data_IF_865186860741
#
_entry.id   IF_865186860741
#
_cell.length_a   1.000
_cell.length_b   1.000
_cell.length_c   1.000
_cell.angle_alpha   90.00
_cell.angle_beta   90.00
_cell.angle_gamma   90.00
#
_symmetry.space_group_name_H-M   'P 1'
#
loop_
_entity.id
_entity.type
_entity.pdbx_description
1 polymer ?
#
# COMPACT_ATOMS: atom_id res chain seq x y z
N UNK A 1 -1.29 12.49 -7.21
CA UNK A 1 -2.50 12.83 -6.25
C UNK A 1 -1.27 13.74 -5.44
N UNK A 2 -2.05 14.12 -4.43
CA UNK A 2 -1.14 15.09 -3.16
C UNK A 2 -0.45 14.06 -2.25
N UNK A 3 0.74 14.05 -1.50
CA UNK A 3 1.45 13.27 -0.72
C UNK A 3 1.26 13.59 0.93
N UNK A 4 1.21 13.05 1.84
CA UNK A 4 1.14 13.74 3.28
C UNK A 4 1.69 12.87 3.81
N UNK A 5 2.80 13.19 4.74
CA UNK A 5 3.78 12.69 5.65
C UNK A 5 3.23 13.82 6.99
N UNK A 6 3.36 12.61 8.40
CA UNK A 6 3.33 13.44 9.82
C UNK A 6 4.63 13.97 9.82
N UNK A 7 5.83 13.72 8.99
CA UNK A 7 6.98 14.64 9.41
C UNK A 7 6.98 15.94 9.57
N UNK A 8 6.12 16.75 8.87
CA UNK A 8 5.52 18.01 9.41
C UNK A 8 4.99 18.22 10.67
N UNK A 9 4.41 17.41 11.07
CA UNK A 9 3.80 18.01 12.46
C UNK A 9 4.45 18.69 13.46
N UNK A 10 3.38 19.73 13.73
CA UNK A 10 4.31 20.36 14.63
C UNK A 10 4.70 19.82 16.08
N UNK A 11 3.71 18.96 16.57
CA UNK A 11 4.20 17.98 18.07
C UNK A 11 5.47 17.46 17.48
N UNK A 12 5.66 16.28 16.59
CA UNK A 12 6.63 15.67 15.60
C UNK A 12 8.25 16.58 15.72
N UNK A 13 7.81 17.68 15.20
CA UNK A 13 8.97 18.80 15.01
C UNK A 13 9.67 19.15 15.85
N UNK A 14 9.05 19.89 17.17
CA UNK A 14 9.45 20.27 18.56
C UNK A 14 10.17 18.48 19.25
N UNK A 15 9.16 17.14 18.92
CA UNK A 15 9.90 16.32 19.86
C UNK A 15 11.15 15.89 19.64
N UNK A 16 11.49 16.23 18.23
CA UNK A 16 12.93 15.53 17.39
C UNK A 16 13.84 16.55 18.44
N UNK A 17 13.65 17.55 18.98
CA UNK A 17 15.21 18.43 19.77
C UNK A 17 14.82 18.03 21.20
N UNK A 18 13.83 17.48 21.19
CA UNK A 18 13.77 16.55 22.59
C UNK A 18 14.30 15.22 22.86
N UNK A 19 13.78 14.41 21.81
CA UNK A 19 14.48 13.05 21.71
C UNK A 19 15.97 12.62 22.06
N UNK A 20 16.70 13.77 21.26
CA UNK A 20 18.19 13.83 21.40
C UNK A 20 18.66 13.64 22.93
N UNK A 21 18.25 13.84 23.86
CA UNK A 21 17.88 13.79 25.49
C UNK A 21 16.91 13.20 26.38
N UNK A 22 16.45 12.17 25.83
CA UNK A 22 15.96 10.66 26.58
C UNK A 22 16.76 10.14 26.04
N UNK A 23 16.83 8.94 27.26
CA UNK A 23 17.79 8.24 27.29
C UNK A 23 16.96 7.04 27.67
N UNK A 24 16.42 5.65 26.19
CA UNK A 24 15.81 4.58 25.66
C UNK A 24 16.07 3.35 27.36
N UNK A 25 14.82 3.11 27.69
CA UNK A 25 14.91 2.19 28.43
C UNK A 25 14.29 0.77 27.45
N UNK A 26 15.69 -0.42 27.43
CA UNK A 26 15.31 -1.11 26.49
C UNK A 26 13.85 -2.51 26.63
N UNK A 27 13.57 -1.81 27.99
CA UNK A 27 12.58 -3.16 28.37
C UNK A 27 10.90 -1.98 28.23
N UNK A 28 11.18 -0.76 27.33
CA UNK A 28 9.67 0.08 27.05
C UNK A 28 9.64 -0.06 25.69
N UNK A 29 8.36 0.40 24.95
CA UNK A 29 8.44 0.44 24.04
C UNK A 29 7.43 1.94 24.34
N UNK A 30 8.03 3.07 23.09
CA UNK A 30 7.51 3.98 23.46
C UNK A 30 6.64 4.43 21.86
N UNK A 31 5.98 5.50 22.25
CA UNK A 31 4.40 5.95 21.45
C UNK A 31 4.19 7.42 21.92
N UNK A 32 4.61 8.23 20.32
CA UNK A 32 4.23 9.44 20.25
C UNK A 32 2.81 9.75 19.40
N UNK A 33 2.27 10.56 20.32
CA UNK A 33 0.66 10.64 19.78
C UNK A 33 0.77 12.33 19.20
N UNK A 34 0.40 12.15 18.18
CA UNK A 34 0.02 13.37 17.17
C UNK A 34 -1.12 13.75 17.07
N UNK A 35 -1.93 14.90 17.36
CA UNK A 35 -2.99 15.21 17.39
C UNK A 35 -3.45 15.74 15.94
N UNK A 36 -5.15 15.64 15.76
CA UNK A 36 -5.45 16.12 14.32
C UNK A 36 -5.19 17.44 13.87
N UNK A 37 -5.08 17.96 13.24
CA UNK A 37 -5.12 19.08 12.75
C UNK A 37 -6.15 20.30 13.11
N UNK A 38 -7.24 19.99 13.34
CA UNK A 38 -8.14 20.74 13.85
C UNK A 38 -8.15 20.60 15.56
N UNK A 39 -7.47 19.94 15.98
CA UNK A 39 -7.46 19.93 17.46
C UNK A 39 -5.93 20.04 17.77
N UNK A 40 -4.97 20.78 17.00
CA UNK A 40 -3.91 20.90 17.24
C UNK A 40 -3.67 22.27 18.96
N UNK A 41 -2.82 22.05 19.45
CA UNK A 41 -2.39 22.83 20.41
C UNK A 41 -1.69 24.21 20.01
N UNK A 42 -3.26 25.05 20.82
CA UNK A 42 -3.07 26.64 20.33
C UNK A 42 -1.66 27.41 21.37
N UNK A 43 -1.16 26.59 22.28
CA UNK A 43 -0.15 27.09 22.69
C UNK A 43 1.11 26.73 21.97
N UNK A 44 1.60 28.05 21.25
CA UNK A 44 3.21 27.63 20.97
C UNK A 44 4.19 27.18 21.69
N UNK A 45 4.10 27.45 23.50
CA UNK A 45 5.32 26.64 24.09
C UNK A 45 4.85 25.44 24.81
N UNK A 46 3.70 24.47 24.41
CA UNK A 46 3.29 23.45 24.78
C UNK A 46 4.63 22.66 24.75
N UNK A 47 5.13 21.56 25.64
CA UNK A 47 6.07 20.52 25.90
C UNK A 47 4.99 19.45 24.66
N UNK A 48 6.26 18.80 23.97
CA UNK A 48 5.98 17.33 23.43
C UNK A 48 5.86 16.09 23.78
N UNK A 49 6.83 16.11 25.01
CA UNK A 49 6.82 15.27 26.39
C UNK A 49 5.77 15.04 26.64
N UNK A 50 4.38 15.70 26.94
CA UNK A 50 2.88 15.64 27.34
C UNK A 50 2.45 13.99 25.98
N UNK A 51 2.93 14.34 24.97
CA UNK A 51 2.14 13.31 23.72
C UNK A 51 3.30 12.08 23.98
N UNK A 52 4.06 11.68 24.57
CA UNK A 52 4.88 11.13 24.58
C UNK A 52 4.61 9.89 25.43
N UNK A 53 4.27 8.17 25.74
CA UNK A 53 4.06 7.73 26.53
C UNK A 53 4.78 6.49 26.52
N UNK A 54 4.99 5.48 26.96
CA UNK A 54 5.71 4.47 27.21
C UNK A 54 4.86 3.05 28.03
N UNK A 55 4.91 1.79 26.82
CA UNK A 55 4.33 0.44 27.74
C UNK A 55 5.58 0.19 28.45
N UNK A 56 5.31 -1.07 29.43
CA UNK A 56 6.80 -1.84 29.84
C UNK A 56 6.21 -3.42 28.89
N UNK A 57 7.55 -4.07 28.60
CA UNK A 57 7.13 -5.41 28.52
C UNK A 57 6.29 -6.40 29.24
N UNK A 58 6.36 -6.36 30.45
CA UNK A 58 5.05 -6.98 31.40
C UNK A 58 4.22 -6.34 31.47
N UNK A 59 3.77 -5.22 31.14
CA UNK A 59 2.25 -4.81 30.83
C UNK A 59 1.84 -3.73 29.71
N UNK A 60 2.31 -4.62 28.41
CA UNK A 60 2.39 -3.87 26.97
C UNK A 60 1.02 -3.20 26.66
N UNK A 61 -0.20 -3.51 27.25
CA UNK A 61 -0.96 -2.38 27.03
C UNK A 61 -1.63 -1.73 27.99
N UNK A 62 -0.67 -1.07 29.35
CA UNK A 62 -0.74 0.17 29.47
C UNK A 62 0.50 1.11 28.99
N UNK A 63 0.14 2.07 28.93
CA UNK A 63 0.79 3.16 29.01
C UNK A 63 0.60 4.53 29.62
N UNK A 64 2.33 4.86 30.20
CA UNK A 64 2.67 5.63 30.68
C UNK A 64 3.24 6.90 30.29
N UNK A 65 2.31 7.68 30.73
CA UNK A 65 2.82 8.98 30.37
C UNK A 65 4.77 9.49 30.34
N UNK A 66 5.11 9.99 29.60
CA UNK A 66 6.91 9.88 30.16
C UNK A 66 7.10 10.92 31.57
N UNK A 67 6.56 11.85 31.51
CA UNK A 67 6.59 12.61 32.16
C UNK A 67 5.89 12.36 33.14
N UNK A 68 4.76 11.81 33.46
CA UNK A 68 4.00 11.53 34.76
C UNK A 68 3.29 10.08 34.74
N UNK A 69 3.96 8.93 35.29
CA UNK A 69 3.79 7.78 35.03
C UNK A 69 2.45 7.56 35.41
N UNK A 70 1.90 8.31 36.79
CA UNK A 70 0.62 8.59 36.97
C UNK A 70 -0.87 8.50 35.75
N UNK A 71 -0.18 9.37 34.77
CA UNK A 71 -1.17 9.70 33.56
C UNK A 71 -1.36 8.24 32.93
N UNK A 72 -1.84 7.56 32.85
CA UNK A 72 -2.32 6.03 31.79
C UNK A 72 -3.49 5.74 30.96
N UNK A 73 -2.93 5.61 30.24
CA UNK A 73 -3.82 4.93 28.74
C UNK A 73 -3.95 3.64 29.02
N UNK A 74 -4.71 2.69 28.78
CA UNK A 74 -4.89 1.53 28.57
C UNK A 74 -5.41 1.13 26.99
N UNK A 75 -4.66 0.55 25.84
CA UNK A 75 -4.45 0.38 25.04
C UNK A 75 -4.86 -0.93 24.43
N UNK A 76 -6.06 -0.91 23.25
CA UNK A 76 -6.83 -2.49 22.72
C UNK A 76 -7.02 -2.36 21.70
N UNK A 77 -5.95 -2.91 20.41
CA UNK A 77 -6.01 -2.41 18.94
C UNK A 77 -5.91 -0.78 18.57
N UNK A 78 -6.84 -0.50 17.92
CA UNK A 78 -6.90 1.12 17.43
C UNK A 78 -7.28 2.26 18.17
N UNK A 79 -7.59 1.45 19.69
CA UNK A 79 -7.95 2.56 20.57
C UNK A 79 -7.41 2.59 21.99
N UNK A 80 -7.07 3.81 22.31
CA UNK A 80 -6.48 4.31 23.51
C UNK A 80 -7.68 5.23 24.62
N UNK A 81 -8.00 4.28 25.70
CA UNK A 81 -8.87 4.48 26.79
C UNK A 81 -8.14 5.16 28.08
N UNK A 82 -8.73 6.11 28.46
CA UNK A 82 -8.26 6.71 29.42
C UNK A 82 -8.47 6.33 30.71
N UNK A 83 -7.43 6.02 31.99
CA UNK A 83 -7.42 5.34 32.88
C UNK A 83 -7.33 6.57 34.19
N UNK A 84 -5.92 6.39 34.68
CA UNK A 84 -5.40 7.33 36.21
C UNK A 84 -5.02 8.94 35.07
N UNK A 85 -5.47 10.10 35.97
CA UNK A 85 -4.72 11.20 36.21
C UNK A 85 -5.48 11.82 35.06
N UNK A 86 -6.62 11.63 34.31
CA UNK A 86 -7.99 12.91 33.49
C UNK A 86 -8.82 12.65 34.68
N UNK A 87 -9.56 14.06 34.08
CA UNK A 87 -10.61 14.44 34.91
C UNK A 87 -11.71 13.57 34.59
N UNK A 88 -12.03 12.74 33.39
CA UNK A 88 -13.37 12.15 33.08
C UNK A 88 -12.48 10.70 31.67
N UNK A 89 -13.28 9.79 32.26
CA UNK A 89 -12.87 9.13 31.02
C UNK A 89 -13.58 9.34 29.65
N UNK A 90 -12.37 8.47 28.76
CA UNK A 90 -12.41 9.06 26.93
C UNK A 90 -11.94 7.51 26.19
N UNK A 91 -11.82 8.15 25.20
CA UNK A 91 -11.41 7.26 24.20
C UNK A 91 -11.02 7.61 22.69
N UNK A 92 -10.08 7.69 22.74
CA UNK A 92 -9.41 8.30 21.41
C UNK A 92 -8.93 7.01 20.19
N UNK A 93 -9.37 7.18 18.83
CA UNK A 93 -8.82 6.31 17.91
C UNK A 93 -7.31 6.39 17.51
N UNK A 94 -7.03 5.64 17.31
CA UNK A 94 -5.21 5.36 16.35
C UNK A 94 -5.65 5.64 14.93
N UNK A 95 -5.26 6.70 14.28
CA UNK A 95 -5.80 6.59 12.80
C UNK A 95 -4.45 6.11 12.25
N UNK A 96 -3.21 6.26 12.29
CA UNK A 96 -2.36 5.34 11.86
C UNK A 96 -1.18 5.56 12.52
N UNK A 97 -0.72 4.46 12.40
CA UNK A 97 0.74 4.37 13.37
C UNK A 97 1.87 3.81 12.33
N UNK A 98 3.23 4.68 12.83
CA UNK A 98 4.14 4.36 11.95
C UNK A 98 5.81 4.33 12.60
N UNK A 99 6.65 3.21 12.76
CA UNK A 99 7.50 2.72 13.31
C UNK A 99 8.65 3.59 12.74
N UNK A 100 9.29 4.96 14.26
CA UNK A 100 9.97 5.79 13.56
C UNK A 100 11.31 5.22 14.94
N UNK A 101 12.56 5.34 14.05
CA UNK A 101 13.80 5.68 14.72
C UNK A 101 14.53 6.48 14.20
N UNK A 102 15.00 7.39 15.61
CA UNK A 102 15.76 8.40 15.81
C UNK A 102 17.55 8.25 15.95
N UNK A 103 18.20 9.32 15.99
CA UNK A 103 19.56 9.47 15.76
C UNK A 103 20.13 8.41 16.74
N UNK A 104 20.16 8.70 17.59
CA UNK A 104 20.79 8.08 19.15
C UNK A 104 19.96 6.47 19.32
N UNK A 105 19.40 6.01 18.05
CA UNK A 105 18.84 4.38 18.16
C UNK A 105 17.35 4.49 19.06
N UNK A 106 17.00 5.69 19.54
CA UNK A 106 15.41 5.86 20.26
C UNK A 106 14.90 5.17 19.20
N UNK A 107 13.79 4.13 19.52
CA UNK A 107 12.66 3.98 18.32
C UNK A 107 11.58 4.00 19.21
N UNK A 108 10.38 5.01 18.65
CA UNK A 108 9.07 5.04 19.02
C UNK A 108 8.20 4.86 18.02
N UNK A 109 6.65 4.44 17.99
CA UNK A 109 5.63 4.68 17.10
C UNK A 109 5.31 5.99 17.30
N UNK A 110 4.94 6.58 16.18
CA UNK A 110 4.39 7.40 15.13
C UNK A 110 2.75 7.34 15.53
N UNK A 111 1.90 7.55 16.38
CA UNK A 111 0.32 7.38 16.44
C UNK A 111 -0.03 8.69 15.96
N UNK A 112 -0.81 8.38 14.29
CA UNK A 112 -1.76 10.19 14.21
C UNK A 112 -3.14 9.57 15.27
N UNK A 113 -3.96 10.60 16.26
CA UNK A 113 -4.96 10.45 16.96
C UNK A 113 -6.07 11.34 15.85
N UNK A 114 -6.87 10.31 16.41
CA UNK A 114 -8.39 11.06 15.74
C UNK A 114 -9.23 12.46 16.95
N UNK A 115 -8.43 12.53 17.89
CA UNK A 115 -9.05 14.04 18.98
C UNK A 115 -7.47 13.89 19.59
N UNK A 116 -7.39 15.33 20.19
CA UNK A 116 -6.66 15.53 21.27
C UNK A 116 -6.79 15.01 22.39
N UNK A 117 -5.44 14.60 23.20
CA UNK A 117 -5.65 14.31 24.47
C UNK A 117 -6.15 14.70 25.60
N UNK A 118 -5.45 16.00 25.67
CA UNK A 118 -6.26 17.32 26.56
C UNK A 118 -7.22 18.25 26.05
N UNK A 119 -7.57 17.97 25.20
CA UNK A 119 -8.35 19.27 24.68
C UNK A 119 -9.59 18.84 23.09
N UNK A 120 -10.39 17.87 23.67
CA UNK A 120 -11.24 16.80 22.70
C UNK A 120 -12.39 18.44 21.90
N UNK A 121 -11.89 18.30 20.82
CA UNK A 121 -12.73 19.08 19.54
C UNK A 121 -14.23 18.63 18.98
N UNK A 122 -14.49 18.89 18.46
CA UNK A 122 -15.95 17.95 17.45
C UNK A 122 -15.03 17.95 16.04
N UNK A 123 -15.21 16.77 15.30
CA UNK A 123 -14.62 16.03 14.56
C UNK A 123 -15.05 16.72 13.67
N UNK A 124 -14.35 16.91 12.01
CA UNK A 124 -14.89 17.36 11.16
C UNK A 124 -16.05 16.34 10.62
N UNK A 125 -17.16 17.17 9.88
CA UNK A 125 -18.31 16.59 9.77
C UNK A 125 -18.15 15.44 8.64
N UNK A 126 -17.04 15.63 7.20
CA UNK A 126 -16.70 14.86 6.10
C UNK A 126 -15.49 13.34 6.96
N UNK A 127 -15.24 13.61 8.09
CA UNK A 127 -14.20 12.87 8.33
C UNK A 127 -14.79 11.07 8.37
N UNK A 128 -16.31 10.72 9.13
CA UNK A 128 -16.58 9.83 9.18
C UNK A 128 -17.43 9.16 7.94
N UNK A 129 -18.00 10.28 7.21
CA UNK A 129 -18.29 9.75 5.64
C UNK A 129 -16.95 8.98 4.92
N UNK A 130 -15.86 9.96 4.81
CA UNK A 130 -14.67 9.21 4.26
C UNK A 130 -14.63 7.88 4.54
N UNK A 131 -14.52 7.49 5.80
CA UNK A 131 -14.25 6.61 6.61
C UNK A 131 -14.88 5.55 6.19
N UNK A 132 -16.39 5.73 6.74
CA UNK A 132 -17.14 4.67 6.26
C UNK A 132 -17.13 3.99 5.17
N UNK A 133 -16.95 4.99 3.56
CA UNK A 133 -17.16 4.24 2.65
C UNK A 133 -15.67 4.20 2.26
N UNK A 134 -14.77 4.17 2.42
CA UNK A 134 -13.11 3.34 2.63
C UNK A 134 -13.43 2.42 3.48
N UNK A 135 -13.99 2.11 4.62
CA UNK A 135 -13.93 0.97 5.09
C UNK A 135 -15.29 -0.41 4.50
N UNK A 136 -15.87 0.32 3.77
CA UNK A 136 -16.93 -0.22 2.61
C UNK A 136 -16.54 -1.47 1.79
N UNK A 137 -15.09 -1.72 1.65
CA UNK A 137 -14.65 -2.50 0.45
C UNK A 137 -14.49 -1.51 -0.28
N UNK A 138 -13.92 -0.26 -0.29
CA UNK A 138 -13.46 0.81 -1.22
C UNK A 138 -14.45 1.15 -2.54
N UNK A 139 -15.72 1.06 -2.52
CA UNK A 139 -16.77 1.01 -3.48
C UNK A 139 -16.50 2.26 -4.25
N UNK A 140 -16.59 2.17 -5.60
CA UNK A 140 -16.40 2.66 -6.64
C UNK A 140 -17.71 4.20 -6.43
N UNK A 141 -19.24 3.69 -6.52
CA UNK A 141 -20.31 3.95 -6.74
C UNK A 141 -20.46 5.00 -5.55
N UNK A 142 -20.10 4.51 -4.26
CA UNK A 142 -19.99 5.59 -3.42
C UNK A 142 -18.76 6.32 -3.38
N UNK A 143 -17.53 6.20 -3.78
CA UNK A 143 -16.99 7.09 -3.87
C UNK A 143 -17.07 8.23 -4.93
N UNK A 144 -17.72 7.74 -5.96
CA UNK A 144 -18.50 8.45 -6.87
C UNK A 144 -19.45 9.93 -6.41
N UNK A 145 -20.17 8.76 -5.57
CA UNK A 145 -21.66 9.58 -4.67
C UNK A 145 -20.94 10.61 -3.99
N UNK A 146 -20.31 10.43 -3.65
CA UNK A 146 -19.29 11.52 -2.20
C UNK A 146 -19.26 12.67 -2.53
N UNK A 147 -18.48 12.54 -4.04
CA UNK A 147 -18.06 13.40 -4.36
C UNK A 147 -18.52 14.16 -5.30
N UNK A 148 -19.78 13.68 -5.52
CA UNK A 148 -20.68 14.53 -6.17
C UNK A 148 -21.61 15.78 -5.48
N UNK A 149 -21.74 14.47 -4.13
CA UNK A 149 -22.35 15.46 -2.74
C UNK A 149 -21.79 16.68 -2.30
N UNK A 150 -20.16 17.01 -2.74
CA UNK A 150 -19.59 18.02 -2.82
C UNK A 150 -19.77 19.12 -3.46
N UNK A 151 -20.65 20.21 -2.95
CA UNK A 151 -20.97 21.53 -3.67
C UNK A 151 -19.99 21.94 -3.70
N UNK A 152 -19.50 21.85 -5.01
CA UNK A 152 -18.37 23.02 -5.68
C UNK A 152 -18.54 22.62 -7.06
N UNK A 153 -18.61 23.93 -7.66
CA UNK A 153 -18.88 24.24 -9.31
C UNK A 153 -17.51 23.56 -9.94
N UNK A 154 -16.31 23.56 -9.38
CA UNK A 154 -14.94 23.43 -10.41
C UNK A 154 -14.77 22.15 -10.49
N UNK A 155 -15.24 21.62 -9.11
CA UNK A 155 -15.43 20.11 -8.79
C UNK A 155 -16.17 19.33 -10.05
N UNK A 156 -17.61 19.68 -9.66
CA UNK A 156 -18.26 19.45 -10.67
C UNK A 156 -18.00 19.07 -11.89
N UNK A 157 -17.74 20.78 -12.30
CA UNK A 157 -17.37 20.81 -14.21
C UNK A 157 -16.07 19.57 -14.86
N UNK A 158 -15.02 19.07 -13.15
CA UNK A 158 -14.00 18.67 -13.87
C UNK A 158 -14.56 16.78 -14.09
N UNK A 159 -15.27 16.78 -12.96
CA UNK A 159 -16.11 15.38 -12.93
C UNK A 159 -17.14 15.19 -14.37
N UNK A 160 -17.90 16.27 -14.40
CA UNK A 160 -18.41 16.08 -15.87
C UNK A 160 -17.72 16.05 -16.88
N UNK A 161 -16.25 16.51 -17.33
CA UNK A 161 -15.60 16.45 -18.26
C UNK A 161 -14.85 14.91 -18.39
N UNK A 162 -14.44 14.94 -17.18
CA UNK A 162 -14.11 13.27 -16.81
C UNK A 162 -15.09 12.31 -17.88
N UNK A 163 -16.14 12.57 -16.93
CA UNK A 163 -17.06 11.57 -17.92
C UNK A 163 -17.51 11.57 -19.37
N UNK A 164 -17.66 12.63 -19.98
CA UNK A 164 -17.47 12.89 -20.95
C UNK A 164 -16.22 12.39 -21.55
N UNK A 165 -15.22 12.12 -21.62
CA UNK A 165 -14.02 11.96 -21.98
C UNK A 165 -14.05 10.31 -22.36
N UNK A 166 -14.30 9.54 -21.51
CA UNK A 166 -14.51 8.50 -21.23
C UNK A 166 -15.73 7.66 -21.74
N UNK A 167 -16.86 8.09 -21.72
CA UNK A 167 -18.27 7.97 -22.41
C UNK A 167 -17.80 8.25 -23.64
N UNK A 168 -17.18 8.97 -24.77
CA UNK A 168 -17.14 9.08 -26.01
C UNK A 168 -15.96 8.88 -27.10
N UNK A 169 -14.93 8.14 -26.15
CA UNK A 169 -13.39 7.85 -26.18
C UNK A 169 -13.78 6.15 -26.47
N UNK A 170 -13.16 6.07 -28.02
CA UNK A 170 -12.30 4.29 -28.05
C UNK A 170 -10.91 4.07 -27.87
N UNK A 171 -11.05 3.46 -26.79
CA UNK A 171 -9.98 2.97 -26.42
C UNK A 171 -9.22 1.76 -26.91
N UNK A 172 -8.07 1.35 -27.25
CA UNK A 172 -7.63 0.56 -27.84
C UNK A 172 -6.15 0.26 -27.56
N UNK A 173 -5.35 -0.57 -28.12
CA UNK A 173 -4.07 -1.00 -28.40
C UNK A 173 -3.19 -0.02 -28.04
N UNK A 174 -2.97 1.05 -29.11
CA UNK A 174 -2.51 1.86 -29.62
C UNK A 174 -2.40 3.48 -29.01
N UNK A 175 -3.54 3.53 -28.32
CA UNK A 175 -3.40 4.45 -27.70
C UNK A 175 -4.05 4.58 -25.89
N UNK A 176 -3.74 3.30 -25.51
CA UNK A 176 -4.28 3.10 -24.28
C UNK A 176 -3.55 3.90 -23.38
N UNK A 177 -2.09 3.90 -23.05
CA UNK A 177 -0.90 4.98 -22.44
C UNK A 177 -1.20 6.55 -22.41
N UNK A 178 -1.62 6.65 -23.53
CA UNK A 178 -2.47 8.26 -23.65
C UNK A 178 -3.34 8.19 -22.65
N UNK A 179 -4.08 7.52 -22.69
CA UNK A 179 -5.35 7.54 -22.08
C UNK A 179 -5.07 7.15 -20.66
N UNK A 180 -4.06 6.30 -20.21
CA UNK A 180 -3.39 6.21 -18.36
C UNK A 180 -3.21 7.40 -17.99
N UNK A 181 -2.47 8.30 -19.30
CA UNK A 181 -1.90 9.41 -18.75
C UNK A 181 -2.52 10.28 -18.57
N UNK A 182 -3.90 10.47 -19.17
CA UNK A 182 -5.30 11.04 -19.16
C UNK A 182 -5.97 11.08 -17.72
N UNK A 183 -6.31 9.76 -17.54
CA UNK A 183 -6.88 9.36 -16.24
C UNK A 183 -5.67 9.82 -14.97
N UNK A 184 -4.30 9.67 -15.02
CA UNK A 184 -3.85 10.26 -13.92
C UNK A 184 -3.71 11.85 -13.63
N UNK A 185 -3.99 12.36 -14.95
CA UNK A 185 -3.88 13.82 -15.10
C UNK A 185 -5.25 14.48 -14.47
N UNK A 186 -6.20 13.61 -14.48
CA UNK A 186 -7.55 14.03 -14.18
C UNK A 186 -7.77 13.58 -12.16
N UNK A 187 -7.19 12.34 -11.96
CA UNK A 187 -6.98 12.31 -10.34
C UNK A 187 -5.98 13.09 -9.49
N UNK A 188 -5.27 13.71 -10.62
CA UNK A 188 -3.86 15.12 -10.14
C UNK A 188 -5.33 16.11 -9.93
N UNK A 189 -6.10 16.18 -11.18
CA UNK A 189 -6.48 18.01 -10.92
C UNK A 189 -7.86 18.03 -9.74
N UNK A 190 -8.48 16.84 -9.67
CA UNK A 190 -9.95 16.52 -8.48
C UNK A 190 -9.20 16.23 -7.47
N UNK A 191 -7.98 15.72 -7.04
CA UNK A 191 -6.95 15.62 -5.99
C UNK A 191 -7.08 17.28 -5.85
N UNK A 192 -6.85 17.80 -6.59
CA UNK A 192 -5.94 19.24 -6.08
C UNK A 192 -7.41 19.83 -5.73
N UNK A 193 -8.56 20.56 -6.68
CA UNK A 193 -9.50 20.57 -6.05
C UNK A 193 -10.45 20.37 -5.03
N UNK A 194 -10.39 18.84 -4.87
CA UNK A 194 -10.73 18.74 -3.74
C UNK A 194 -9.75 19.02 -2.12
N UNK A 195 -8.60 19.09 -1.98
CA UNK A 195 -7.94 19.12 -1.11
C UNK A 195 -7.54 20.77 -0.88
N UNK A 196 -7.64 21.84 -1.80
CA UNK A 196 -8.36 23.06 -1.42
C UNK A 196 -9.40 23.65 -0.76
N UNK A 197 -10.27 22.67 -0.64
CA UNK A 197 -11.70 23.01 0.00
C UNK A 197 -11.35 23.17 1.54
N UNK A 198 -12.06 24.32 1.92
CA UNK A 198 -11.66 24.52 3.30
C UNK A 198 -12.10 23.95 4.65
N UNK A 199 -13.05 22.91 4.12
CA UNK A 199 -13.48 21.45 4.66
C UNK A 199 -12.43 20.16 4.70
N UNK A 200 -11.85 20.14 4.02
CA UNK A 200 -10.48 19.21 3.62
C UNK A 200 -9.52 19.42 4.21
N UNK A 201 -9.22 20.59 4.10
CA UNK A 201 -7.76 21.48 4.23
C UNK A 201 -7.35 20.53 6.54
N UNK A 202 -8.57 20.82 7.19
CA UNK A 202 -8.11 20.24 8.53
C UNK A 202 -7.98 18.72 8.79
N UNK A 203 -8.49 17.86 7.89
CA UNK A 203 -8.45 16.37 8.03
C UNK A 203 -7.30 16.27 8.20
N UNK A 204 -7.03 15.06 9.12
CA UNK A 204 -6.08 14.07 9.54
C UNK A 204 -5.15 13.59 8.03
N UNK A 205 -3.73 13.31 8.57
CA UNK A 205 -3.33 12.68 7.28
C UNK A 205 -4.28 11.41 6.78
N UNK A 206 -4.61 10.39 7.92
CA UNK A 206 -5.16 9.21 7.41
C UNK A 206 -5.88 9.32 6.62
N UNK A 207 -7.16 10.04 7.30
CA UNK A 207 -8.23 10.41 6.40
C UNK A 207 -8.20 11.15 5.03
N UNK A 208 -6.85 12.23 4.92
CA UNK A 208 -6.80 12.79 3.65
C UNK A 208 -5.83 11.62 2.62
N UNK A 209 -5.26 10.47 3.33
CA UNK A 209 -5.01 9.03 2.62
C UNK A 209 -6.41 8.41 1.98
N UNK A 210 -7.34 8.33 3.09
CA UNK A 210 -8.55 7.97 2.72
C UNK A 210 -9.41 8.56 1.49
N UNK A 211 -9.31 9.93 1.64
CA UNK A 211 -9.59 10.53 0.92
C UNK A 211 -9.23 10.74 -0.95
N UNK A 212 -7.90 9.96 -1.22
CA UNK A 212 -6.90 9.99 -1.92
C UNK A 212 -7.76 8.62 -2.64
N UNK A 213 -8.11 7.41 -2.23
CA UNK A 213 -8.81 6.11 -2.47
C UNK A 213 -10.31 6.54 -2.67
N UNK A 214 -11.09 7.39 -2.29
CA UNK A 214 -12.30 7.26 -2.67
C UNK A 214 -11.77 7.99 -4.47
N UNK A 215 -10.69 9.21 -4.28
CA UNK A 215 -10.83 9.85 -5.67
C UNK A 215 -10.42 9.11 -6.76
N UNK A 216 -9.42 8.43 -6.22
CA UNK A 216 -8.71 7.15 -7.26
C UNK A 216 -10.08 5.87 -7.74
N UNK A 217 -11.12 5.77 -6.59
CA UNK A 217 -11.97 4.99 -6.98
C UNK A 217 -13.18 5.38 -7.90
N UNK A 218 -13.58 6.24 -7.95
CA UNK A 218 -14.69 7.14 -8.30
C UNK A 218 -13.98 7.70 -10.07
N UNK A 219 -12.56 8.03 -10.09
CA UNK A 219 -12.57 8.77 -11.38
C UNK A 219 -11.73 7.13 -12.29
N UNK A 220 -11.30 6.05 -11.83
CA UNK A 220 -10.49 4.82 -12.52
C UNK A 220 -11.23 4.16 -12.99
N UNK A 221 -12.85 3.68 -11.95
CA UNK A 221 -13.87 2.90 -12.37
C UNK A 221 -14.54 3.33 -14.24
N UNK A 222 -14.46 4.63 -14.54
CA UNK A 222 -15.50 5.19 -15.76
C UNK A 222 -14.78 4.79 -16.98
N UNK A 223 -13.59 4.45 -16.83
CA UNK A 223 -12.71 3.44 -17.91
C UNK A 223 -12.16 2.27 -17.41
N UNK A 224 -12.34 1.40 -16.71
CA UNK A 224 -11.74 0.41 -16.02
C UNK A 224 -11.39 -1.08 -17.15
N UNK A 225 -12.92 -1.29 -17.63
CA UNK A 225 -12.81 -2.31 -18.80
C UNK A 225 -12.21 -2.07 -19.76
N UNK A 226 -12.46 -0.74 -20.45
CA UNK A 226 -12.44 -0.70 -21.40
C UNK A 226 -10.42 -0.59 -21.20
N UNK A 227 -9.82 -0.27 -20.47
CA UNK A 227 -8.37 0.04 -20.36
C UNK A 227 -7.91 -1.42 -20.41
N UNK A 228 -8.58 -2.17 -19.23
CA UNK A 228 -8.21 -3.60 -19.00
C UNK A 228 -8.10 -4.59 -20.24
N UNK A 229 -8.97 -4.25 -21.02
CA UNK A 229 -9.30 -4.81 -22.52
C UNK A 229 -8.26 -4.34 -23.77
N UNK A 230 -7.84 -3.22 -23.60
CA UNK A 230 -6.95 -2.59 -24.45
C UNK A 230 -5.45 -2.68 -23.97
N UNK A 231 -5.31 -3.63 -22.84
CA UNK A 231 -4.16 -3.70 -22.32
C UNK A 231 -4.05 -5.18 -22.80
N UNK A 232 -5.10 -6.44 -22.35
CA UNK A 232 -4.77 -7.56 -22.95
C UNK A 232 -5.03 -7.66 -24.22
N UNK A 233 -5.37 -7.21 -25.20
CA UNK A 233 -4.79 -6.94 -26.49
C UNK A 233 -3.48 -6.95 -26.89
N UNK A 234 -2.97 -5.75 -26.15
CA UNK A 234 -1.42 -5.31 -26.26
C UNK A 234 -0.21 -6.37 -25.91
N UNK A 235 -0.87 -6.78 -24.94
CA UNK A 235 0.41 -7.90 -24.06
C UNK A 235 0.14 -9.40 -24.70
N UNK A 236 -0.82 -9.47 -25.96
CA UNK A 236 -0.93 -11.16 -25.77
C UNK A 236 -0.64 -11.96 -25.80
N UNK A 237 0.69 -11.40 -26.59
CA UNK A 237 2.07 -12.19 -27.15
C UNK A 237 3.33 -12.53 -25.46
N UNK A 238 2.87 -11.09 -24.71
CA UNK A 238 3.47 -11.90 -23.31
C UNK A 238 2.90 -12.85 -22.72
N UNK A 239 1.16 -12.62 -22.47
CA UNK A 239 0.32 -13.00 -21.99
C UNK A 239 0.58 -14.86 -22.86
N UNK A 240 0.47 -15.30 -23.84
CA UNK A 240 0.79 -16.76 -24.37
C UNK A 240 2.18 -17.00 -23.64
N UNK A 241 3.18 -16.36 -23.93
CA UNK A 241 4.61 -16.95 -23.10
C UNK A 241 4.64 -16.96 -21.95
N UNK A 242 3.59 -16.01 -21.47
CA UNK A 242 3.39 -16.42 -19.46
C UNK A 242 2.89 -17.51 -19.57
N UNK A 243 1.81 -18.18 -19.84
CA UNK A 243 1.25 -19.02 -19.93
C UNK A 243 1.66 -20.11 -20.69
N UNK A 244 2.29 -19.79 -21.33
CA UNK A 244 3.36 -21.72 -21.96
C UNK A 244 4.62 -21.72 -20.89
N UNK A 245 5.23 -20.44 -20.39
CA UNK A 245 6.25 -20.90 -19.16
C UNK A 245 4.97 -21.25 -17.55
N UNK A 246 3.53 -21.14 -17.67
CA UNK A 246 3.08 -21.45 -16.63
C UNK A 246 2.19 -23.02 -16.41
N UNK A 247 2.70 -23.37 -18.10
CA UNK A 247 2.51 -25.27 -17.85
C UNK A 247 3.80 -25.43 -17.95
N UNK A 248 4.66 -25.17 -17.83
CA UNK A 248 6.27 -25.77 -17.59
C UNK A 248 6.75 -25.76 -16.51
N UNK A 249 6.23 -24.49 -15.48
CA UNK A 249 6.51 -24.36 -14.44
C UNK A 249 6.00 -25.84 -13.48
N UNK A 250 4.66 -26.01 -13.60
CA UNK A 250 3.85 -27.36 -13.77
C UNK A 250 4.72 -28.95 -12.85
N UNK A 251 5.94 -28.33 -13.59
CA UNK A 251 6.64 -29.89 -13.90
C UNK A 251 8.30 -29.73 -12.85
N UNK A 252 8.14 -28.86 -12.56
CA UNK A 252 9.87 -28.61 -12.15
C UNK A 252 10.70 -27.99 -11.15
N UNK A 253 9.97 -27.08 -10.47
CA UNK A 253 10.29 -26.61 -9.23
C UNK A 253 10.30 -26.42 -7.96
N UNK A 254 9.33 -27.13 -7.56
CA UNK A 254 9.02 -27.46 -5.58
C UNK A 254 9.70 -28.70 -5.48
N UNK A 255 9.79 -29.77 -5.88
CA UNK A 255 9.74 -31.16 -5.55
C UNK A 255 10.95 -31.56 -6.36
N UNK A 256 11.89 -31.00 -7.00
CA UNK A 256 13.15 -31.31 -7.33
C UNK A 256 14.48 -29.81 -6.97
N UNK A 257 14.09 -29.27 -5.85
CA UNK A 257 15.27 -27.98 -5.51
C UNK A 257 16.07 -29.18 -4.21
N UNK A 258 17.06 -29.04 -4.54
CA UNK A 258 18.09 -29.85 -3.65
C UNK A 258 18.38 -29.26 -2.33
N UNK A 259 17.97 -29.77 -1.59
CA UNK A 259 17.85 -29.78 0.18
C UNK A 259 17.91 -28.86 0.83
N UNK A 260 17.34 -27.84 0.19
CA UNK A 260 17.31 -26.63 0.95
C UNK A 260 15.72 -25.46 0.69
N UNK A 261 15.09 -25.74 -0.25
CA UNK A 261 13.72 -24.85 -0.27
C UNK A 261 12.84 -25.31 0.56
N UNK A 262 12.51 -24.27 1.52
CA UNK A 262 11.46 -24.08 2.52
C UNK A 262 9.99 -25.18 2.06
N UNK A 263 9.70 -26.09 2.90
CA UNK A 263 8.46 -26.34 2.31
C UNK A 263 7.18 -25.80 2.67
N UNK A 264 6.39 -25.12 1.42
CA UNK A 264 5.43 -24.24 1.17
C UNK A 264 4.41 -24.59 2.36
N UNK A 265 4.07 -24.06 3.24
CA UNK A 265 2.26 -24.40 3.36
C UNK A 265 1.16 -24.40 2.38
N UNK A 266 0.75 -25.84 2.12
CA UNK A 266 -0.37 -26.20 1.14
C UNK A 266 -1.40 -25.53 0.84
N UNK A 267 -2.12 -25.59 2.29
CA UNK A 267 -3.13 -24.52 2.51
C UNK A 267 -3.75 -22.98 2.20
N UNK A 268 -2.15 -22.25 2.85
CA UNK A 268 -1.82 -20.92 3.14
C UNK A 268 -1.82 -20.55 0.86
N UNK A 269 -1.02 -21.29 0.59
CA UNK A 269 -1.19 -21.50 -0.83
C UNK A 269 -2.05 -21.36 -1.37
N UNK A 270 -3.17 -22.56 -1.29
CA UNK A 270 -4.40 -22.39 -2.17
C UNK A 270 -5.55 -21.61 -1.77
N UNK A 271 -4.75 -21.54 -0.58
CA UNK A 271 -6.10 -19.65 -0.12
C UNK A 271 -5.64 -18.74 -1.11
N UNK A 272 -4.12 -18.37 -1.43
CA UNK A 272 -3.63 -17.73 -1.90
C UNK A 272 -4.22 -17.49 -3.33
N UNK A 273 -4.12 -18.27 -3.92
CA UNK A 273 -4.77 -18.97 -5.65
C UNK A 273 -6.03 -18.55 -6.11
N UNK A 274 -6.91 -18.45 -4.68
CA UNK A 274 -8.37 -18.56 -4.87
C UNK A 274 -8.71 -17.34 -4.59
N UNK A 275 -7.67 -16.20 -4.17
CA UNK A 275 -8.09 -14.79 -4.77
C UNK A 275 -7.70 -14.19 -5.96
N UNK A 276 -6.97 -14.88 -7.03
CA UNK A 276 -6.64 -14.81 -8.25
C UNK A 276 -7.90 -15.25 -9.20
N UNK A 277 -8.78 -16.31 -8.47
CA UNK A 277 -9.67 -16.72 -9.71
C UNK A 277 -10.69 -15.71 -9.55
N UNK A 278 -11.15 -15.51 -11.23
CA UNK A 278 -11.89 -14.68 -11.16
C UNK A 278 -11.64 -13.07 -11.21
N UNK A 279 -10.27 -12.68 -10.85
CA UNK A 279 -10.15 -11.71 -10.55
C UNK A 279 -10.60 -9.96 -11.92
N UNK A 280 -10.25 -10.88 -12.97
CA UNK A 280 -10.14 -10.12 -14.13
C UNK A 280 -11.72 -9.55 -14.12
N UNK A 281 -12.56 -10.03 -13.62
CA UNK A 281 -13.88 -9.99 -13.70
C UNK A 281 -14.50 -8.78 -12.64
N UNK A 282 -13.76 -8.49 -11.63
CA UNK A 282 -14.11 -7.46 -10.85
C UNK A 282 -14.53 -6.32 -11.39
N UNK A 283 -15.36 -5.47 -10.94
CA UNK A 283 -16.33 -4.36 -11.29
C UNK A 283 -15.20 -2.93 -11.16
N UNK A 284 -14.13 -3.41 -10.55
CA UNK A 284 -13.35 -2.14 -10.21
C UNK A 284 -11.90 -2.35 -9.79
N UNK A 285 -10.53 -1.34 -10.21
CA UNK A 285 -9.29 -1.23 -9.83
C UNK A 285 -9.27 -1.94 -8.46
N UNK A 286 -9.60 -1.08 -7.65
CA UNK A 286 -9.81 -1.13 -6.44
C UNK A 286 -9.87 -2.56 -5.81
N UNK A 287 -10.72 -3.13 -6.33
CA UNK A 287 -11.65 -4.90 -5.64
C UNK A 287 -10.39 -5.61 -6.19
N UNK A 288 -9.69 -5.46 -7.38
CA UNK A 288 -8.43 -5.72 -8.11
C UNK A 288 -7.47 -5.57 -7.15
N UNK A 289 -6.84 -4.58 -6.93
CA UNK A 289 -5.85 -4.60 -5.98
C UNK A 289 -5.85 -4.92 -4.02
N UNK A 290 -7.57 -5.08 -4.14
CA UNK A 290 -7.65 -5.72 -2.75
C UNK A 290 -7.27 -7.26 -2.82
N UNK A 291 -7.93 -7.88 -3.62
CA UNK A 291 -7.82 -9.21 -3.53
C UNK A 291 -6.20 -9.48 -4.49
N UNK A 292 -5.49 -8.76 -4.22
CA UNK A 292 -3.75 -8.70 -4.68
C UNK A 292 -3.20 -8.48 -3.62
N UNK A 293 -3.85 -7.58 -2.89
CA UNK A 293 -3.01 -7.86 -1.35
C UNK A 293 -3.39 -9.35 -0.70
N UNK A 294 -4.95 -9.49 -0.47
CA UNK A 294 -4.99 -10.98 0.16
C UNK A 294 -4.37 -11.62 -0.79
N UNK A 295 -4.08 -11.65 -1.89
CA UNK A 295 -3.43 -13.20 -2.51
C UNK A 295 -1.97 -13.14 -2.07
N UNK A 296 -0.97 -11.53 -1.56
CA UNK A 296 0.21 -11.54 -1.05
C UNK A 296 0.71 -12.00 0.01
N UNK A 297 -0.50 -11.52 0.72
CA UNK A 297 -0.80 -11.92 1.68
C UNK A 297 -1.00 -13.45 2.62
N UNK A 298 -1.56 -13.69 1.81
CA UNK A 298 -1.24 -15.68 1.66
C UNK A 298 -0.48 -16.11 1.12
N UNK A 299 0.69 -15.43 0.45
CA UNK A 299 1.87 -15.67 -0.41
C UNK A 299 2.75 -16.43 0.91
N UNK A 300 3.08 -14.43 1.62
CA UNK A 300 3.71 -14.55 2.61
C UNK A 300 3.57 -15.31 3.70
N UNK A 301 2.16 -15.77 4.56
CA UNK A 301 1.90 -16.79 5.45
C UNK A 301 2.38 -18.15 4.63
N UNK A 302 2.57 -18.69 3.62
CA UNK A 302 2.79 -20.17 3.28
C UNK A 302 4.12 -19.98 3.16
N UNK A 303 5.16 -19.37 3.36
CA UNK A 303 6.64 -19.01 3.81
C UNK A 303 6.64 -19.45 5.21
N UNK A 304 7.83 -20.21 5.34
CA UNK A 304 8.13 -20.80 6.85
C UNK A 304 9.21 -19.95 7.17
N UNK A 305 9.00 -19.56 8.49
CA UNK A 305 9.97 -18.54 9.41
C UNK A 305 9.10 -17.27 9.88
N UNK A 306 9.97 -16.34 10.61
CA UNK A 306 9.02 -14.93 11.05
C UNK A 306 9.31 -13.92 10.73
N UNK A 307 10.78 -14.31 9.81
CA UNK A 307 11.06 -12.82 9.44
C UNK A 307 11.27 -14.13 7.69
N UNK A 308 10.88 -13.27 6.68
CA UNK A 308 10.61 -13.44 4.78
C UNK A 308 11.34 -12.29 4.35
N UNK A 309 12.29 -13.16 3.20
CA UNK A 309 13.14 -12.52 2.73
C UNK A 309 12.82 -12.15 1.20
N UNK A 310 12.89 -10.95 0.19
CA UNK A 310 12.03 -10.71 -0.43
C UNK A 310 12.79 -11.76 -1.89
N UNK A 311 13.95 -12.64 -1.81
CA UNK A 311 14.18 -13.55 -2.48
C UNK A 311 13.49 -14.85 -2.22
N UNK A 312 12.86 -15.02 -1.13
CA UNK A 312 11.72 -16.15 -1.12
C UNK A 312 10.59 -16.16 -1.19
N UNK A 313 10.44 -14.58 -1.41
CA UNK A 313 8.64 -14.12 -1.43
C UNK A 313 8.39 -13.99 -3.03
N UNK A 314 9.52 -13.71 -4.19
CA UNK A 314 9.14 -13.47 -5.51
C UNK A 314 9.25 -14.59 -6.39
N UNK A 315 9.56 -16.19 -5.77
CA UNK A 315 9.59 -17.56 -6.71
C UNK A 315 8.38 -18.01 -5.45
N UNK A 316 7.96 -17.80 -4.56
CA UNK A 316 6.64 -17.95 -4.11
C UNK A 316 5.34 -17.41 -4.77
N UNK A 317 5.65 -16.29 -5.19
CA UNK A 317 4.62 -15.52 -5.99
C UNK A 317 4.81 -15.83 -7.36
N UNK A 318 5.54 -16.17 -7.81
CA UNK A 318 5.58 -16.82 -9.33
C UNK A 318 4.97 -18.14 -9.39
N UNK A 319 5.03 -18.98 -8.88
CA UNK A 319 4.67 -20.41 -8.59
C UNK A 319 2.96 -19.98 -7.93
N UNK A 320 2.45 -19.02 -7.43
CA UNK A 320 0.93 -18.75 -7.04
C UNK A 320 0.45 -18.78 -8.21
N UNK A 321 1.10 -17.47 -8.98
CA UNK A 321 0.16 -17.00 -10.36
C UNK A 321 0.30 -17.82 -11.34
N UNK A 322 1.49 -18.94 -11.02
CA UNK A 322 1.07 -20.47 -12.12
C UNK A 322 -0.40 -21.55 -11.89
N UNK A 323 -0.74 -20.97 -11.03
CA UNK A 323 -1.83 -22.00 -10.66
C UNK A 323 -3.35 -21.71 -11.01
N UNK A 324 -3.33 -20.55 -11.61
CA UNK A 324 -5.17 -20.35 -11.60
C UNK A 324 -4.44 -19.87 -12.73
N UNK A 325 -5.22 -20.86 -14.47
CA UNK A 325 -5.34 -20.70 -15.60
C UNK A 325 -5.66 -19.82 -16.25
N UNK A 326 -7.09 -19.47 -15.90
CA UNK A 326 -7.79 -17.91 -16.34
C UNK A 326 -6.74 -16.91 -15.73
N UNK A 327 -5.95 -16.81 -14.70
CA UNK A 327 -5.49 -15.72 -14.61
C UNK A 327 -4.14 -15.54 -15.29
N UNK A 328 -3.39 -16.42 -15.52
CA UNK A 328 -2.13 -16.97 -16.36
C UNK A 328 -2.11 -16.88 -17.36
N UNK A 329 -3.30 -16.38 -17.91
CA UNK A 329 -3.92 -16.15 -19.52
C UNK A 329 -4.06 -14.47 -20.04
N UNK A 330 -3.55 -13.71 -18.38
CA UNK A 330 -3.63 -12.25 -18.94
C UNK A 330 -2.66 -11.53 -17.98
N UNK A 331 -1.48 -12.70 -17.11
CA UNK A 331 -0.95 -12.34 -15.82
C UNK A 331 -0.40 -10.82 -16.34
N UNK A 332 0.38 -10.90 -17.61
CA UNK A 332 1.14 -9.90 -17.54
C UNK A 332 0.55 -8.52 -18.00
N UNK A 333 -0.84 -8.80 -18.78
CA UNK A 333 -1.29 -7.53 -19.43
C UNK A 333 -2.16 -6.94 -18.03
N UNK A 334 -2.80 -7.51 -17.23
CA UNK A 334 -3.49 -7.52 -15.94
C UNK A 334 -2.33 -6.52 -15.14
N UNK A 335 -1.00 -7.12 -14.84
CA UNK A 335 -0.31 -5.39 -13.62
C UNK A 335 0.42 -4.82 -14.35
N UNK A 336 0.57 -5.03 -16.03
CA UNK A 336 0.94 -3.59 -16.56
C UNK A 336 -0.35 -2.59 -16.49
N UNK A 337 -1.58 -3.11 -16.76
CA UNK A 337 -2.39 -2.18 -16.57
C UNK A 337 -3.09 -1.72 -15.25
N UNK A 338 -2.69 -2.39 -14.25
CA UNK A 338 -2.43 -2.19 -12.56
C UNK A 338 -1.77 -1.01 -12.62
N UNK A 339 -0.37 -1.09 -13.04
CA UNK A 339 0.79 -0.42 -12.73
C UNK A 339 0.62 0.81 -13.26
N UNK A 340 0.19 1.31 -14.74
CA UNK A 340 0.12 2.18 -15.37
C UNK A 340 -1.23 3.05 -14.66
N UNK A 341 -1.85 3.06 -14.05
CA UNK A 341 -3.46 3.26 -13.52
C UNK A 341 -3.08 3.63 -12.04
N UNK A 342 -2.41 2.97 -10.90
CA UNK A 342 -1.87 3.30 -10.01
C UNK A 342 -1.13 4.67 -9.68
N UNK A 343 -1.37 5.88 -8.58
CA UNK A 343 -0.67 6.95 -9.05
C UNK A 343 0.88 6.53 -8.18
N UNK A 344 1.39 7.16 -8.30
CA UNK A 344 2.75 7.28 -7.79
C UNK A 344 3.15 7.69 -6.68
N UNK A 345 2.47 8.47 -5.91
CA UNK A 345 2.35 8.94 -4.61
C UNK A 345 0.57 9.16 -4.18
N UNK A 346 0.87 9.32 -2.36
CA UNK A 346 -0.63 9.56 -1.83
C UNK A 346 -1.53 8.69 -1.50
N UNK A 347 -1.36 7.38 -2.59
CA UNK A 347 -1.86 6.14 -1.87
C UNK A 347 -0.88 5.38 -0.38
N UNK A 348 -1.21 4.07 -0.67
CA UNK A 348 -0.14 3.42 0.28
C UNK A 348 0.65 2.54 0.38
N UNK A 349 2.11 2.62 0.75
CA UNK A 349 3.11 2.65 0.04
C UNK A 349 3.57 1.40 -0.02
N UNK A 350 2.78 0.08 1.04
CA UNK A 350 2.96 -1.44 1.09
C UNK A 350 1.71 -1.66 -0.09
N UNK A 351 0.77 -1.12 -0.44
CA UNK A 351 0.56 -1.40 -1.62
C UNK A 351 0.80 -0.99 -2.78
N UNK A 352 1.92 -0.33 -2.80
CA UNK A 352 2.58 -0.05 -4.18
C UNK A 352 3.41 -1.16 -3.99
N UNK A 353 4.15 -1.65 -3.16
CA UNK A 353 4.88 -2.53 -2.87
C UNK A 353 4.86 -3.56 -3.10
N UNK A 354 3.85 -4.26 -3.28
CA UNK A 354 2.76 -5.29 -2.99
C UNK A 354 2.84 -5.54 -4.67
N UNK A 355 1.74 -4.42 -5.47
CA UNK A 355 1.97 -4.34 -7.01
C UNK A 355 2.92 -4.52 -7.98
N UNK A 356 4.08 -3.90 -7.10
CA UNK A 356 5.79 -3.62 -7.62
C UNK A 356 6.13 -5.16 -8.08
N UNK A 357 6.19 -6.11 -6.90
CA UNK A 357 6.63 -7.44 -6.51
C UNK A 357 6.02 -8.13 -7.59
N UNK A 358 4.83 -8.24 -7.97
CA UNK A 358 3.61 -9.21 -8.23
C UNK A 358 3.88 -8.52 -9.39
N UNK A 359 4.07 -7.24 -10.34
CA UNK A 359 4.67 -6.92 -11.49
C UNK A 359 5.47 -7.78 -11.96
N UNK A 360 6.97 -7.72 -10.94
CA UNK A 360 7.87 -8.34 -11.51
C UNK A 360 7.57 -9.89 -11.52
N UNK A 361 7.29 -10.20 -10.96
CA UNK A 361 6.71 -11.70 -10.84
C UNK A 361 6.08 -12.07 -12.43
N UNK A 362 4.93 -11.17 -12.17
CA UNK A 362 4.41 -11.52 -13.59
C UNK A 362 5.51 -11.27 -15.07
N UNK A 363 6.56 -10.47 -14.82
CA UNK A 363 7.36 -9.70 -15.97
C UNK A 363 8.37 -11.25 -16.21
N UNK A 364 8.52 -11.46 -15.06
CA UNK A 364 9.77 -13.02 -15.35
C UNK A 364 8.76 -14.05 -15.89
N UNK A 365 7.41 -14.50 -15.67
CA UNK A 365 6.59 -15.48 -16.32
C UNK A 365 6.65 -15.34 -17.73
N UNK A 366 6.80 -13.88 -18.22
CA UNK A 366 6.74 -13.30 -20.11
C UNK A 366 8.02 -13.74 -20.70
N UNK A 367 9.19 -13.96 -19.52
CA UNK A 367 10.51 -14.55 -20.41
C UNK A 367 10.87 -15.51 -21.03
N UNK A 368 10.83 -15.83 -22.63
CA UNK A 368 11.04 -17.41 -22.62
C UNK A 368 11.95 -17.94 -22.08
N UNK A 369 11.91 -18.81 -21.44
CA UNK A 369 13.10 -19.73 -20.60
C UNK A 369 13.50 -20.11 -22.35
N UNK A 370 15.32 -20.50 -21.92
CA UNK A 370 15.74 -21.23 -22.81
C UNK A 370 15.86 -22.62 -22.51
N UNK A 371 15.26 -23.50 -23.57
CA UNK A 371 15.50 -24.57 -23.34
C UNK A 371 16.62 -25.53 -22.72
N UNK A 372 16.78 -26.18 -21.55
CA UNK A 372 17.71 -26.46 -21.53
C UNK A 372 18.51 -27.59 -22.89
N UNK A 373 19.83 -27.49 -22.73
CA UNK A 373 20.29 -27.75 -24.08
C UNK A 373 20.03 -29.77 -23.24
N UNK A 374 19.57 -30.21 -23.90
CA UNK A 374 20.11 -32.02 -23.24
C UNK A 374 21.56 -31.94 -23.11
N UNK A 375 22.11 -32.39 -21.35
CA UNK A 375 23.34 -32.78 -21.74
C UNK A 375 24.09 -33.76 -22.77
N UNK A 376 24.37 -33.38 -23.92
CA UNK A 376 25.69 -34.10 -24.68
C UNK A 376 26.76 -34.57 -23.53
N UNK A 377 27.14 -35.82 -23.96
CA UNK A 377 28.69 -36.62 -23.12
C UNK A 377 29.18 -35.91 -23.26
N UNK A 378 29.93 -35.43 -22.22
CA UNK A 378 30.85 -34.34 -21.76
C UNK A 378 32.19 -34.45 -22.85
N UNK A 379 32.61 -32.79 -23.72
CA UNK A 379 34.23 -32.95 -24.12
C UNK A 379 34.44 -31.79 -23.19
N UNK A 380 35.86 -31.73 -21.95
CA UNK A 380 36.41 -31.36 -21.13
C UNK A 380 36.73 -29.87 -21.85
N UNK A 381 36.13 -28.76 -21.88
CA UNK A 381 36.66 -27.50 -22.10
C UNK A 381 36.59 -26.54 -20.74
N UNK A 382 37.51 -25.98 -20.25
CA UNK A 382 37.70 -24.92 -19.93
C UNK A 382 36.82 -23.32 -19.58
N UNK A 383 36.81 -23.58 -17.53
CA UNK A 383 35.55 -22.02 -17.93
C UNK A 383 35.93 -21.23 -18.34
N UNK A 384 35.58 -20.42 -18.90
CA UNK A 384 35.47 -18.81 -19.41
C UNK A 384 34.66 -18.12 -18.01
N UNK A 385 34.67 -16.76 -18.31
CA UNK A 385 33.97 -16.26 -16.76
C UNK A 385 32.49 -15.48 -16.83
N UNK A 386 31.46 -15.94 -15.77
CA UNK A 386 30.67 -15.75 -16.01
C UNK A 386 30.38 -14.12 -15.76
N UNK A 387 30.21 -12.88 -16.21
CA UNK A 387 29.62 -11.79 -16.00
C UNK A 387 29.31 -10.66 -16.79
N UNK A 388 28.33 -10.20 -16.91
CA UNK A 388 27.35 -9.00 -18.01
C UNK A 388 26.15 -9.45 -17.84
N UNK A 389 25.63 -10.42 -17.77
CA UNK A 389 24.00 -10.17 -17.69
C UNK A 389 22.90 -10.28 -16.35
N UNK A 390 23.57 -10.05 -15.29
CA UNK A 390 23.04 -10.01 -14.04
C UNK A 390 23.53 -8.44 -13.38
N UNK A 391 24.42 -7.43 -14.19
CA UNK A 391 24.67 -6.50 -13.70
C UNK A 391 23.41 -5.78 -14.43
N UNK A 392 22.87 -5.71 -15.55
CA UNK A 392 22.12 -5.36 -16.24
C UNK A 392 20.49 -5.05 -15.19
N UNK A 393 20.11 -6.18 -14.87
CA UNK A 393 18.94 -6.91 -13.72
C UNK A 393 19.13 -5.33 -12.75
N UNK A 394 20.08 -5.98 -11.62
CA UNK A 394 20.92 -5.09 -10.63
C UNK A 394 20.63 -3.51 -11.26
N UNK A 395 21.23 -3.36 -11.86
CA UNK A 395 21.05 -1.72 -12.43
C UNK A 395 19.90 -1.21 -12.93
N UNK A 396 18.91 -1.71 -12.86
CA UNK A 396 17.45 -1.21 -13.30
C UNK A 396 16.71 -1.49 -11.95
N UNK A 397 17.33 -2.22 -10.76
CA UNK A 397 16.75 -2.23 -9.34
C UNK A 397 17.41 -0.78 -8.69
N UNK A 398 18.42 -0.56 -9.30
CA UNK A 398 18.95 0.48 -8.51
C UNK A 398 18.82 2.01 -9.09
N UNK A 399 18.78 1.91 -10.56
CA UNK A 399 17.32 3.69 -10.72
C UNK A 399 16.12 3.10 -10.40
N UNK A 400 15.87 2.65 -10.18
CA UNK A 400 14.58 2.33 -9.21
C UNK A 400 14.10 2.96 -8.09
N UNK A 401 15.20 2.42 -7.40
CA UNK A 401 15.33 2.81 -5.97
C UNK A 401 15.90 3.80 -5.20
N UNK A 402 16.80 4.63 -6.22
CA UNK A 402 17.35 6.00 -6.44
C UNK A 402 16.44 7.05 -6.66
N UNK A 403 14.72 6.88 -7.20
CA UNK A 403 13.84 7.31 -7.43
C UNK A 403 13.10 7.69 -6.43
N UNK A 404 12.97 7.44 -5.32
CA UNK A 404 12.47 7.47 -3.92
C UNK A 404 13.11 8.31 -3.00
#
# INVERSE_FOLDING_TARGET
>A
MQNWSLDSHPILNKFRHLADHIKPDPNCYYHLFLTPPYAHPIDKNFDPAMYLYFSKESEENILHQYKNPNVTFEIHGDQIKSQNGFNCEFTLHILMSNLCTGINSFSYTLDELDDDIYRHVPKPANMKKIQEIFKSGKDAKLSRAFLNDINDPELNEALSQIEHCFFTAEINETNRKDFADILKNYISTVSSIVFDLPQFKQLPVATKRELNYLIFNAITEQCHYQLLLSYNSSFTKENLIAQENTRNYTGTSLSNSPSNSPSLKKEEMESAVRHLHGILHLPSPSEMIDCIVKFFDRVVAALPGVEVAADDILPAICFAMTRDVGFGSHVVSFFNYLSDIWPSCGLDDRVTYILVTCSIAASHLSIKQKKPKQPQPSQVTAPEPMNKQTEETIGLLEDLLSLV
#
